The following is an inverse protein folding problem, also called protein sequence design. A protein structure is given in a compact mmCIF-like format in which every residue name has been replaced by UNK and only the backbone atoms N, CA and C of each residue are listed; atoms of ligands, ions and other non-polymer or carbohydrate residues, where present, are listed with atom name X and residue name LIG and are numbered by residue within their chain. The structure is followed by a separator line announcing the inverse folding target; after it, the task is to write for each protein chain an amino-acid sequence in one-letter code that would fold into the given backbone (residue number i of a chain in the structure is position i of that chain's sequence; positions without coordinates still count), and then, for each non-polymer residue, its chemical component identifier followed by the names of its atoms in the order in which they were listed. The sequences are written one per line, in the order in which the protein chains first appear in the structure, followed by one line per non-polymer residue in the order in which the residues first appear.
data_IF_211317624828
#
_entry.id   IF_211317624828
#
_cell.length_a   1.000
_cell.length_b   1.000
_cell.length_c   1.000
_cell.angle_alpha   90.00
_cell.angle_beta   90.00
_cell.angle_gamma   90.00
#
_symmetry.space_group_name_H-M   'P 1'
#
loop_
_entity.id
_entity.type
_entity.pdbx_description
1 polymer ?
#
# COMPACT_ATOMS: atom_id res chain seq x y z
N UNK A 1 8.42 -4.57 -0.45
CA UNK A 1 7.23 -4.42 -1.24
C UNK A 1 7.29 -4.96 -2.29
N UNK A 2 7.31 -4.10 -3.25
CA UNK A 2 7.45 -4.58 -4.54
C UNK A 2 8.11 -6.15 -5.14
N UNK A 3 9.42 -6.29 -4.24
CA UNK A 3 9.84 -7.26 -4.85
C UNK A 3 9.43 -8.48 -3.95
N UNK A 4 8.98 -8.50 -3.06
CA UNK A 4 7.79 -9.87 -2.15
C UNK A 4 6.92 -9.60 -2.41
N UNK A 5 6.01 -8.73 -2.93
CA UNK A 5 4.59 -9.29 -3.95
C UNK A 5 5.02 -10.31 -5.29
N UNK A 6 5.67 -9.71 -5.96
CA UNK A 6 6.15 -10.55 -7.17
C UNK A 6 6.78 -11.82 -6.99
N UNK A 7 7.32 -12.43 -5.93
CA UNK A 7 7.63 -13.53 -5.24
C UNK A 7 6.66 -14.40 -4.91
N UNK A 8 5.62 -13.63 -4.02
CA UNK A 8 5.05 -14.08 -2.98
C UNK A 8 3.58 -13.71 -3.43
N UNK A 9 2.79 -14.68 -3.52
CA UNK A 9 1.14 -14.44 -3.84
C UNK A 9 0.77 -13.73 -2.57
N UNK A 10 0.29 -13.01 -2.82
CA UNK A 10 -0.66 -12.17 -1.46
C UNK A 10 -2.36 -12.07 -1.72
N UNK A 11 -2.97 -13.04 -0.94
CA UNK A 11 -4.45 -12.93 -1.34
C UNK A 11 -5.18 -12.09 -0.55
N UNK A 12 -4.78 -11.04 0.58
CA UNK A 12 -5.20 -10.37 1.48
C UNK A 12 -5.02 -8.97 1.07
N UNK A 13 -5.86 -7.75 1.09
CA UNK A 13 -5.28 -6.64 0.64
C UNK A 13 -4.43 -5.82 1.39
N UNK A 14 -3.56 -4.78 0.75
CA UNK A 14 -2.52 -4.58 1.10
C UNK A 14 -2.47 -2.38 1.26
N UNK A 15 -2.58 -2.38 2.47
CA UNK A 15 -2.52 -0.29 2.81
C UNK A 15 -1.12 -0.07 3.01
N UNK A 16 -0.71 0.81 2.28
CA UNK A 16 0.73 0.94 1.87
C UNK A 16 1.12 2.58 2.26
N UNK A 17 1.03 2.76 3.79
CA UNK A 17 1.73 4.16 4.13
C UNK A 17 2.95 4.68 4.18
N UNK A 18 3.88 5.26 3.55
CA UNK A 18 5.06 5.97 3.14
C UNK A 18 5.41 7.29 3.74
N UNK A 19 6.23 7.22 4.34
CA UNK A 19 6.53 8.46 4.72
C UNK A 19 8.57 8.19 5.13
N UNK A 20 9.13 9.35 4.84
CA UNK A 20 10.56 9.00 4.83
C UNK A 20 11.43 10.16 3.52
N UNK A 21 12.53 9.81 3.39
CA UNK A 21 13.03 10.45 2.08
C UNK A 21 12.44 9.65 0.58
N UNK A 22 12.75 10.55 -0.22
CA UNK A 22 12.56 9.84 -1.53
C UNK A 22 11.29 8.99 -1.95
N UNK A 23 9.61 9.76 -1.28
CA UNK A 23 8.60 9.40 -1.22
C UNK A 23 7.91 9.44 -2.75
N UNK A 24 8.43 10.35 -3.46
CA UNK A 24 7.88 10.38 -5.16
C UNK A 24 8.69 9.32 -5.85
N UNK A 25 9.65 9.01 -5.52
CA UNK A 25 10.28 8.28 -6.36
C UNK A 25 9.60 6.97 -5.67
N UNK A 26 9.36 6.80 -4.96
CA UNK A 26 9.17 5.03 -3.80
C UNK A 26 7.47 4.87 -4.37
N UNK A 27 6.74 6.65 -4.73
CA UNK A 27 5.02 6.41 -5.07
C UNK A 27 5.37 5.69 -6.52
N UNK A 28 6.08 6.15 -7.03
CA UNK A 28 5.90 6.14 -8.68
C UNK A 28 6.53 4.59 -8.91
N UNK A 29 7.62 3.72 -8.04
CA UNK A 29 7.79 2.51 -8.03
C UNK A 29 6.55 1.75 -7.85
N UNK A 30 5.81 1.99 -6.53
CA UNK A 30 4.65 1.54 -6.32
C UNK A 30 3.42 1.49 -7.24
N UNK A 31 3.08 2.63 -8.17
CA UNK A 31 2.14 2.87 -8.94
C UNK A 31 2.55 2.70 -10.37
N UNK A 32 3.81 1.80 -11.04
CA UNK A 32 4.28 1.23 -12.01
C UNK A 32 3.79 -0.57 -11.55
N UNK A 33 3.13 -0.82 -10.80
CA UNK A 33 2.86 -2.15 -10.34
C UNK A 33 1.77 -2.57 -9.81
N UNK A 34 0.94 -1.16 -9.90
CA UNK A 34 -0.58 -0.86 -9.48
C UNK A 34 -0.91 -0.71 -8.41
N UNK A 35 0.17 -0.37 -7.67
CA UNK A 35 -0.21 -0.05 -5.87
C UNK A 35 -0.49 1.48 -5.54
N UNK A 36 -0.27 1.50 -4.76
CA UNK A 36 -0.78 3.40 -4.22
C UNK A 36 0.16 2.94 -2.66
N UNK A 37 0.91 4.30 -2.43
CA UNK A 37 1.27 4.67 -1.37
C UNK A 37 0.22 6.14 -0.40
N UNK A 38 0.17 6.21 0.76
CA UNK A 38 -0.54 7.21 1.37
C UNK A 38 0.29 7.72 2.11
N UNK A 39 0.81 9.21 2.35
CA UNK A 39 1.48 10.18 3.34
C UNK A 39 0.72 9.79 4.63
N UNK A 40 -0.42 10.27 4.86
CA UNK A 40 -1.19 10.61 5.95
C UNK A 40 -1.59 9.05 6.53
N UNK A 41 -1.45 9.18 7.66
CA UNK A 41 -1.89 7.86 9.21
C UNK A 41 -3.45 7.79 9.05
N UNK A 42 -4.20 8.85 9.26
CA UNK A 42 -5.75 8.53 9.43
C UNK A 42 -6.04 7.86 8.29
N UNK A 43 -5.80 8.87 6.95
CA UNK A 43 -6.35 8.11 5.75
C UNK A 43 -6.08 6.31 5.75
N UNK A 44 -5.16 6.16 5.65
CA UNK A 44 -4.19 4.65 5.90
C UNK A 44 -5.15 3.61 6.71
N UNK A 45 -5.46 3.80 7.82
CA UNK A 45 -6.01 3.22 8.80
C UNK A 45 -7.65 3.33 8.60
N UNK A 46 -8.69 4.13 8.12
CA UNK A 46 -10.07 4.30 7.44
C UNK A 46 -10.01 3.29 6.31
N UNK A 47 -8.62 2.86 5.42
CA UNK A 47 -8.93 2.55 4.23
C UNK A 47 -8.63 1.36 5.19
N UNK A 48 -7.79 0.83 5.62
CA UNK A 48 -7.23 -0.82 5.91
C UNK A 48 -8.54 -1.09 6.87
N UNK A 49 -9.02 -0.60 7.45
CA UNK A 49 -10.48 -0.34 8.07
C UNK A 49 -11.78 -1.51 7.29
N UNK A 50 -12.08 0.04 6.27
CA UNK A 50 -12.55 -0.21 5.13
C UNK A 50 -12.86 -1.80 4.61
N UNK A 51 -11.38 -2.12 4.16
CA UNK A 51 -11.42 -2.99 3.38
C UNK A 51 -11.32 -4.53 4.43
N UNK A 52 -11.06 -4.54 5.47
CA UNK A 52 -10.88 -5.26 6.39
C UNK A 52 -12.55 -5.63 6.76
N UNK A 53 -13.16 -4.73 6.75
CA UNK A 53 -15.06 -5.20 6.55
C UNK A 53 -15.37 -5.65 6.04
N UNK A 54 -14.86 -5.54 4.36
CA UNK A 54 -15.41 -5.69 3.09
C UNK A 54 -15.59 -7.28 2.75
N UNK A 55 -14.08 -7.63 3.20
CA UNK A 55 -13.43 -8.85 2.79
C UNK A 55 -13.44 -10.19 4.25
N UNK A 56 -15.03 -9.49 5.61
CA UNK A 56 -15.24 -10.32 6.25
C UNK A 56 -16.74 -11.00 5.65
#
# INVERSE_FOLDING_TARGET
IVAATRQFKVEVPIVIRLTGTNEVEAIRILESVGMRALSDMDQAVEQVVKLAREAA
#
